data_IF_901915790588
#
_entry.id   IF_901915790588
#
_cell.length_a   1.000
_cell.length_b   1.000
_cell.length_c   1.000
_cell.angle_alpha   90.00
_cell.angle_beta   90.00
_cell.angle_gamma   90.00
#
_symmetry.space_group_name_H-M   'P 1'
#
loop_
_entity.id
_entity.type
_entity.pdbx_description
1 polymer ?
#
# COMPACT_ATOMS: atom_id res chain seq x y z
N UNK A 1 -19.35 -3.30 -29.83
CA UNK A 1 -20.33 -5.10 -30.07
C UNK A 1 -21.30 -5.00 -29.60
N UNK A 2 -22.41 -4.46 -29.95
CA UNK A 2 -23.79 -5.01 -29.23
C UNK A 2 -24.22 -5.45 -30.57
N UNK A 3 -23.99 -5.43 -31.85
CA UNK A 3 -24.55 -5.96 -32.55
C UNK A 3 -23.93 -7.24 -33.29
N UNK A 4 -23.26 -7.84 -32.57
CA UNK A 4 -22.42 -9.77 -33.15
C UNK A 4 -23.10 -9.95 -31.89
N UNK A 5 -24.32 -9.54 -31.10
CA UNK A 5 -24.38 -10.62 -29.94
C UNK A 5 -23.32 -11.22 -28.77
N UNK A 6 -21.71 -11.02 -29.15
CA UNK A 6 -20.74 -10.62 -28.38
C UNK A 6 -20.98 -9.74 -27.09
N UNK A 7 -20.72 -9.52 -26.02
CA UNK A 7 -20.54 -8.25 -25.20
C UNK A 7 -19.32 -8.57 -25.21
N UNK A 8 -17.95 -9.18 -24.98
CA UNK A 8 -16.59 -9.33 -25.37
C UNK A 8 -16.07 -10.07 -26.27
N UNK A 9 -14.97 -10.18 -26.49
CA UNK A 9 -14.22 -11.09 -26.63
C UNK A 9 -12.87 -11.18 -26.06
N UNK A 10 -12.54 -12.24 -26.00
CA UNK A 10 -11.41 -12.92 -25.36
C UNK A 10 -10.44 -13.44 -26.31
N UNK A 11 -9.20 -12.67 -26.00
CA UNK A 11 -7.86 -12.69 -27.27
C UNK A 11 -6.93 -13.36 -26.27
N UNK A 12 -5.74 -13.89 -26.67
CA UNK A 12 -4.24 -14.01 -26.17
C UNK A 12 -3.82 -12.36 -27.10
N UNK A 13 -3.60 -11.60 -26.24
CA UNK A 13 -2.77 -10.63 -26.94
C UNK A 13 -1.42 -11.25 -26.97
N UNK A 14 -0.44 -10.49 -27.76
CA UNK A 14 0.53 -11.13 -28.23
C UNK A 14 1.50 -10.12 -27.59
N UNK A 15 1.15 -10.05 -26.44
CA UNK A 15 2.15 -9.79 -25.29
C UNK A 15 3.13 -10.42 -24.17
N UNK A 16 4.67 -10.08 -24.43
CA UNK A 16 5.69 -10.56 -23.69
C UNK A 16 5.67 -10.15 -22.46
N UNK A 17 5.67 -10.96 -21.19
CA UNK A 17 5.66 -10.43 -19.99
C UNK A 17 6.92 -11.14 -18.85
N UNK A 18 7.59 -11.01 -18.90
CA UNK A 18 8.51 -11.40 -17.75
C UNK A 18 8.57 -11.14 -15.90
N UNK A 19 8.57 -12.24 -15.68
CA UNK A 19 8.71 -11.87 -13.97
C UNK A 19 10.04 -12.51 -13.80
N UNK A 20 10.81 -11.64 -12.67
CA UNK A 20 12.07 -11.93 -12.45
C UNK A 20 12.14 -11.57 -10.90
N UNK A 21 13.09 -12.23 -9.88
CA UNK A 21 13.21 -11.60 -8.67
C UNK A 21 14.29 -12.40 -7.78
N UNK A 22 14.47 -11.82 -6.71
CA UNK A 22 15.65 -12.32 -5.79
C UNK A 22 14.70 -12.74 -4.10
N UNK A 23 15.11 -14.22 -3.90
CA UNK A 23 14.30 -14.54 -2.39
C UNK A 23 15.77 -14.45 -1.99
N UNK A 24 15.80 -14.32 -0.91
CA UNK A 24 17.12 -14.31 0.13
C UNK A 24 16.23 -14.85 1.56
N UNK A 25 16.76 -16.00 2.33
CA UNK A 25 16.58 -16.33 3.35
C UNK A 25 17.70 -16.41 3.94
N UNK A 26 18.06 -16.16 5.63
CA UNK A 26 19.04 -16.65 6.62
C UNK A 26 18.65 -16.94 7.83
N UNK A 27 18.70 -17.93 8.33
CA UNK A 27 18.46 -18.49 9.62
C UNK A 27 19.95 -18.36 10.12
N UNK A 28 19.30 -18.03 11.21
CA UNK A 28 21.13 -18.03 12.36
C UNK A 28 20.28 -18.56 13.67
N UNK A 29 21.52 -19.34 14.40
CA UNK A 29 21.38 -20.52 15.71
C UNK A 29 22.18 -18.99 16.56
N UNK A 30 21.89 -18.02 16.69
CA UNK A 30 22.44 -16.77 17.57
C UNK A 30 23.24 -17.26 18.76
N UNK A 31 22.59 -18.12 20.11
CA UNK A 31 22.82 -18.67 21.13
C UNK A 31 21.93 -20.12 20.97
N UNK A 32 23.27 -21.11 21.36
CA UNK A 32 22.35 -22.23 22.10
C UNK A 32 23.26 -23.13 22.93
N UNK A 33 22.33 -22.72 24.15
CA UNK A 33 22.82 -23.59 25.84
C UNK A 33 21.56 -24.25 26.77
N UNK A 34 22.10 -24.79 27.49
CA UNK A 34 21.12 -25.91 27.56
C UNK A 34 19.69 -24.60 28.35
N UNK A 35 19.66 -23.59 29.10
CA UNK A 35 18.98 -22.95 29.61
C UNK A 35 18.06 -21.61 28.55
N UNK A 36 19.29 -21.21 27.26
CA UNK A 36 19.06 -20.09 26.68
C UNK A 36 19.45 -20.66 25.33
N UNK A 37 18.20 -20.06 24.48
CA UNK A 37 18.10 -20.83 23.05
C UNK A 37 17.69 -19.43 22.41
N UNK A 38 18.19 -18.71 21.31
CA UNK A 38 18.17 -17.83 20.74
C UNK A 38 18.40 -17.75 18.80
N UNK A 39 17.12 -18.06 18.32
CA UNK A 39 16.82 -18.60 17.00
C UNK A 39 16.56 -17.31 15.64
N UNK A 40 16.75 -16.67 14.80
CA UNK A 40 16.51 -15.66 14.18
C UNK A 40 16.44 -16.04 12.58
N UNK A 41 15.63 -16.06 12.07
CA UNK A 41 15.21 -15.99 10.73
C UNK A 41 14.69 -14.40 9.91
N UNK A 42 15.42 -14.67 8.83
CA UNK A 42 14.93 -13.43 7.94
C UNK A 42 14.49 -14.19 6.94
N UNK A 43 13.61 -13.14 5.79
CA UNK A 43 13.59 -13.36 4.62
C UNK A 43 13.49 -11.56 4.06
N UNK A 44 13.84 -11.91 2.84
CA UNK A 44 13.75 -10.49 1.82
C UNK A 44 13.58 -11.28 0.34
N UNK A 45 12.29 -10.95 -0.17
CA UNK A 45 11.82 -10.93 -1.64
C UNK A 45 11.89 -9.31 -2.33
N UNK A 46 12.91 -9.80 -3.45
CA UNK A 46 12.76 -8.65 -4.11
C UNK A 46 12.17 -8.75 -5.74
N UNK A 47 11.07 -8.61 -6.02
CA UNK A 47 10.47 -9.29 -7.32
C UNK A 47 9.93 -8.06 -8.27
N UNK A 48 10.17 -8.37 -9.33
CA UNK A 48 9.87 -7.28 -11.14
C UNK A 48 9.45 -7.96 -12.10
N UNK A 49 8.29 -7.15 -12.25
CA UNK A 49 7.28 -7.59 -12.98
C UNK A 49 7.78 -6.65 -14.57
N UNK A 50 7.85 -6.99 -15.92
CA UNK A 50 8.23 -6.06 -17.05
C UNK A 50 7.56 -6.60 -18.43
N UNK A 51 6.82 -5.70 -18.70
CA UNK A 51 6.38 -5.99 -20.36
C UNK A 51 7.62 -5.65 -21.19
N UNK A 52 7.96 -6.91 -21.73
CA UNK A 52 9.07 -6.79 -22.46
C UNK A 52 8.90 -6.10 -23.87
N UNK A 53 7.50 -6.53 -24.59
CA UNK A 53 7.12 -6.44 -25.73
C UNK A 53 5.73 -6.43 -25.97
N UNK A 54 4.68 -5.28 -26.99
CA UNK A 54 3.50 -5.54 -26.62
C UNK A 54 3.48 -4.98 -28.32
N UNK A 55 3.62 -5.56 -29.69
CA UNK A 55 3.26 -5.35 -30.68
C UNK A 55 1.78 -4.69 -30.99
N UNK A 56 2.25 -3.37 -31.76
CA UNK A 56 1.08 -2.08 -32.04
C UNK A 56 0.32 -2.00 -30.36
N UNK A 57 1.24 -1.48 -29.18
CA UNK A 57 0.64 -1.17 -27.73
C UNK A 57 -0.12 0.26 -28.34
N UNK A 58 0.60 1.24 -29.28
CA UNK A 58 0.44 2.44 -29.58
C UNK A 58 -1.25 2.68 -30.35
N UNK A 59 -1.53 1.46 -30.91
CA UNK A 59 -2.86 1.69 -31.49
C UNK A 59 -3.81 0.73 -31.01
N UNK A 60 -3.45 0.03 -29.98
CA UNK A 60 -4.10 -0.65 -29.16
C UNK A 60 -5.24 0.15 -28.04
N UNK A 61 -5.78 -0.34 -27.34
CA UNK A 61 -7.08 -0.31 -26.26
C UNK A 61 -5.90 -0.20 -24.97
N UNK A 62 -4.74 -0.59 -25.43
CA UNK A 62 -4.15 -0.74 -24.09
C UNK A 62 -3.00 0.51 -23.74
N UNK A 63 -2.58 1.43 -24.94
CA UNK A 63 -2.00 2.43 -24.64
C UNK A 63 -1.53 3.29 -23.69
N UNK A 64 -2.43 3.12 -22.49
CA UNK A 64 -3.33 4.14 -21.65
C UNK A 64 -3.34 3.12 -20.79
N UNK A 65 -2.64 1.98 -20.57
CA UNK A 65 -2.49 1.49 -19.14
C UNK A 65 -0.98 0.53 -18.99
N UNK A 66 -0.49 0.36 -19.92
CA UNK A 66 0.89 -0.32 -20.07
C UNK A 66 2.07 0.66 -20.94
N UNK A 67 2.95 0.38 -20.55
CA UNK A 67 4.53 1.13 -21.22
C UNK A 67 4.85 -0.21 -20.96
N UNK A 68 6.52 0.12 -22.38
CA UNK A 68 7.17 -0.79 -22.70
C UNK A 68 8.18 -0.53 -21.73
N UNK A 69 8.65 -1.81 -20.94
CA UNK A 69 10.00 -1.77 -19.65
C UNK A 69 9.17 -1.89 -18.20
N UNK A 70 7.75 -1.27 -18.22
CA UNK A 70 7.42 -1.27 -16.96
C UNK A 70 6.86 -2.32 -16.79
N UNK A 71 6.37 -2.47 -15.28
CA UNK A 71 5.62 -3.48 -14.79
C UNK A 71 4.06 -3.45 -15.23
N UNK A 72 3.22 -4.18 -15.40
CA UNK A 72 1.69 -4.57 -15.21
C UNK A 72 1.00 -3.56 -14.70
N UNK A 73 0.83 -3.71 -13.56
CA UNK A 73 -0.48 -3.16 -12.61
C UNK A 73 0.69 -1.58 -12.20
N UNK A 74 1.37 -0.85 -13.41
CA UNK A 74 1.24 0.92 -12.95
C UNK A 74 0.31 1.26 -13.21
N UNK A 75 0.41 2.57 -12.85
CA UNK A 75 -0.83 3.51 -13.33
C UNK A 75 -0.06 5.00 -14.08
N UNK A 76 -0.98 5.43 -14.81
CA UNK A 76 -0.67 6.47 -15.63
C UNK A 76 -1.85 7.55 -15.03
N UNK A 77 -1.19 7.96 -15.03
CA UNK A 77 -1.67 9.07 -13.89
C UNK A 77 -1.77 10.31 -14.52
N UNK A 78 -2.29 11.70 -13.94
CA UNK A 78 -1.50 13.61 -14.03
C UNK A 78 -0.37 13.40 -13.21
N UNK A 79 0.52 14.36 -13.57
CA UNK A 79 1.76 15.37 -13.12
C UNK A 79 0.97 16.24 -12.58
N UNK A 80 0.65 15.76 -11.44
CA UNK A 80 -0.05 17.49 -10.45
C UNK A 80 1.29 18.30 -9.95
N UNK A 81 1.59 19.82 -10.75
CA UNK A 81 2.76 21.13 -10.34
C UNK A 81 2.53 22.08 -9.79
N UNK A 82 1.59 21.49 -8.89
CA UNK A 82 1.10 22.60 -7.74
C UNK A 82 -0.25 23.28 -7.64
N UNK A 83 -0.69 24.53 -7.07
CA UNK A 83 -1.89 25.03 -7.02
C UNK A 83 -1.35 26.32 -7.37
N UNK A 84 -2.18 27.10 -8.31
CA UNK A 84 -2.21 28.08 -8.69
C UNK A 84 -2.37 29.43 -7.45
N UNK A 85 -1.49 30.15 -7.04
CA UNK A 85 -1.81 31.06 -5.39
C UNK A 85 -2.62 31.67 -6.28
N UNK A 86 -2.66 32.23 -6.97
CA UNK A 86 -3.31 33.47 -7.07
C UNK A 86 -5.32 32.93 -7.36
N UNK A 87 -5.26 32.28 -7.62
CA UNK A 87 -6.91 31.40 -8.20
C UNK A 87 -7.20 30.37 -7.13
N UNK A 88 -6.19 29.71 -6.41
CA UNK A 88 -6.15 28.15 -5.09
C UNK A 88 -7.01 26.78 -6.26
N UNK A 89 -6.56 26.72 -7.30
CA UNK A 89 -6.93 25.76 -8.74
C UNK A 89 -5.71 25.14 -9.10
N UNK A 90 -5.77 23.53 -8.47
CA UNK A 90 -4.79 22.86 -8.76
C UNK A 90 -4.45 22.29 -10.40
N UNK A 91 -2.87 22.53 -10.65
CA UNK A 91 -2.25 22.75 -11.67
C UNK A 91 -1.48 21.18 -12.16
N UNK A 92 -1.68 21.03 -13.49
CA UNK A 92 -1.26 19.84 -13.86
C UNK A 92 0.14 20.21 -15.05
N UNK A 93 0.94 19.27 -15.46
CA UNK A 93 1.86 19.18 -16.33
C UNK A 93 0.71 18.61 -17.82
N UNK A 94 0.83 20.04 -19.08
CA UNK A 94 0.38 19.68 -20.03
C UNK A 94 1.75 19.05 -20.95
N UNK A 95 1.61 17.33 -20.93
CA UNK A 95 3.02 16.80 -22.04
C UNK A 95 2.32 17.16 -23.40
N UNK A 96 1.28 17.45 -24.35
CA UNK A 96 1.33 17.68 -25.15
C UNK A 96 1.49 19.04 -25.63
N UNK A 97 1.41 20.15 -24.87
CA UNK A 97 1.47 21.33 -24.84
C UNK A 97 0.11 22.46 -25.95
N UNK A 98 -0.93 21.77 -26.00
CA UNK A 98 -1.68 22.03 -26.65
C UNK A 98 -2.80 22.83 -25.92
N UNK A 99 -2.42 23.16 -24.25
CA UNK A 99 -3.33 23.78 -23.50
C UNK A 99 -4.45 23.47 -22.63
N UNK A 100 -4.66 22.09 -23.26
CA UNK A 100 -5.82 21.22 -22.55
C UNK A 100 -5.24 19.70 -21.97
N UNK A 101 -5.87 19.86 -20.70
CA UNK A 101 -5.58 18.58 -19.97
C UNK A 101 -6.45 17.49 -20.05
N UNK A 102 -5.96 16.77 -21.02
CA UNK A 102 -6.50 15.68 -20.97
C UNK A 102 -5.95 14.33 -20.94
N UNK A 103 -7.13 12.82 -20.56
CA UNK A 103 -6.85 12.15 -19.79
C UNK A 103 -5.50 11.00 -20.81
N UNK A 104 -5.97 11.21 -22.19
CA UNK A 104 -5.32 10.42 -23.39
C UNK A 104 -4.00 10.78 -24.17
N UNK A 105 -3.98 12.08 -23.55
CA UNK A 105 -2.63 13.11 -23.68
C UNK A 105 -1.89 13.23 -22.26
N UNK A 106 -2.29 13.80 -21.65
CA UNK A 106 -0.96 14.37 -20.71
C UNK A 106 -0.90 13.23 -19.21
N UNK A 107 -1.73 11.90 -18.75
CA UNK A 107 -1.79 11.00 -18.44
C UNK A 107 -0.47 10.22 -18.54
N UNK A 108 0.53 11.13 -18.44
CA UNK A 108 2.27 10.72 -18.90
C UNK A 108 2.84 10.04 -17.47
N UNK A 109 2.50 10.26 -16.16
CA UNK A 109 3.47 10.19 -15.13
C UNK A 109 2.97 8.51 -14.55
N UNK A 110 3.95 7.77 -14.90
CA UNK A 110 3.91 6.83 -14.40
C UNK A 110 4.61 5.91 -12.83
N UNK A 111 3.34 5.81 -12.31
CA UNK A 111 3.83 5.01 -10.52
C UNK A 111 3.44 4.03 -10.83
N UNK A 112 4.28 3.13 -10.27
CA UNK A 112 4.39 1.67 -9.59
C UNK A 112 3.84 1.81 -8.59
N UNK A 113 2.57 0.55 -8.50
CA UNK A 113 2.10 0.64 -6.86
C UNK A 113 2.56 -1.29 -6.52
N UNK A 114 3.43 -1.55 -7.14
CA UNK A 114 3.67 -3.22 -6.53
C UNK A 114 5.01 -2.91 -5.90
N UNK A 115 4.95 -4.06 -4.24
CA UNK A 115 5.68 -3.98 -3.71
C UNK A 115 7.18 -3.98 -3.85
N UNK A 116 8.21 -2.98 -4.14
CA UNK A 116 9.47 -3.03 -4.64
C UNK A 116 10.53 -4.26 -3.66
N UNK A 117 10.11 -4.48 -2.60
CA UNK A 117 10.64 -5.34 -1.51
C UNK A 117 9.80 -5.57 -0.40
N UNK A 118 9.65 -6.99 -0.01
CA UNK A 118 9.05 -7.25 0.96
C UNK A 118 9.30 -8.26 2.04
N UNK A 119 9.68 -8.94 3.44
CA UNK A 119 9.92 -9.57 3.95
C UNK A 119 9.98 -9.73 5.45
N UNK A 120 9.92 -10.15 5.86
CA UNK A 120 10.11 -10.45 7.27
C UNK A 120 10.81 -11.09 8.35
N UNK A 121 11.29 -10.30 9.57
CA UNK A 121 12.24 -10.95 10.81
C UNK A 121 11.71 -11.72 12.21
N UNK A 122 12.20 -12.77 11.74
CA UNK A 122 11.44 -13.68 13.02
C UNK A 122 12.43 -14.46 14.07
N UNK A 123 11.73 -14.31 15.30
CA UNK A 123 12.78 -14.50 16.27
C UNK A 123 11.60 -15.56 16.90
N UNK A 124 12.93 -16.38 17.78
CA UNK A 124 12.46 -17.22 18.66
C UNK A 124 13.58 -17.18 20.04
N UNK A 125 13.01 -16.93 21.07
CA UNK A 125 13.91 -16.73 22.43
C UNK A 125 13.44 -17.56 23.15
N UNK A 126 13.92 -18.84 23.26
CA UNK A 126 13.90 -19.75 24.81
C UNK A 126 14.36 -19.31 25.88
N UNK A 127 14.29 -19.13 27.10
CA UNK A 127 14.65 -19.11 28.30
C UNK A 127 14.27 -19.92 29.41
N UNK A 128 14.66 -21.31 29.53
CA UNK A 128 14.22 -22.37 30.52
C UNK A 128 12.99 -22.66 29.99
N UNK A 129 11.77 -22.74 31.03
CA UNK A 129 10.52 -22.59 30.26
C UNK A 129 9.46 -21.82 29.72
N UNK A 130 10.31 -20.55 29.56
CA UNK A 130 9.42 -19.31 28.75
C UNK A 130 9.92 -19.68 27.33
N UNK A 131 9.37 -19.04 26.23
CA UNK A 131 9.23 -18.81 24.97
C UNK A 131 8.86 -17.30 24.50
N UNK A 132 9.53 -16.46 23.70
CA UNK A 132 8.92 -15.52 22.94
C UNK A 132 9.07 -15.89 21.38
N UNK A 133 8.00 -15.61 20.62
CA UNK A 133 7.96 -15.50 19.54
C UNK A 133 7.92 -14.17 19.11
N UNK A 134 8.47 -13.77 17.79
CA UNK A 134 7.63 -12.49 17.57
C UNK A 134 8.20 -12.48 16.17
N UNK A 135 6.80 -11.82 15.00
CA UNK A 135 7.92 -11.29 13.35
C UNK A 135 7.23 -10.14 12.97
N UNK A 136 8.53 -9.35 12.96
CA UNK A 136 8.39 -8.17 12.22
C UNK A 136 8.46 -8.23 11.09
N UNK A 137 6.69 -8.15 10.02
CA UNK A 137 7.05 -7.65 8.48
C UNK A 137 7.43 -6.31 7.99
N UNK A 138 8.06 -6.31 6.76
CA UNK A 138 8.13 -5.36 6.11
C UNK A 138 8.26 -5.17 4.67
N UNK A 139 7.63 -3.67 4.26
CA UNK A 139 7.19 -4.17 2.94
C UNK A 139 7.72 -2.31 2.81
N UNK A 140 8.29 -2.74 1.33
CA UNK A 140 8.28 -1.00 1.07
C UNK A 140 7.74 -1.01 -0.79
N UNK A 141 6.48 -0.03 -0.91
CA UNK A 141 5.92 0.24 -1.89
C UNK A 141 5.18 1.53 -1.93
N UNK A 142 4.61 2.06 -2.67
CA UNK A 142 4.00 3.39 -2.75
C UNK A 142 2.61 2.97 -2.77
N UNK A 143 1.10 3.59 -2.56
CA UNK A 143 -0.04 3.63 -2.42
C UNK A 143 -0.54 5.18 -2.40
N UNK A 144 -2.40 4.92 -2.66
CA UNK A 144 -2.95 5.78 -2.94
C UNK A 144 -2.87 5.91 -1.04
N UNK A 145 -2.99 7.71 -0.86
CA UNK A 145 -2.75 8.37 0.23
C UNK A 145 -4.18 8.44 0.81
N UNK A 146 -4.43 8.96 2.14
CA UNK A 146 -5.86 8.53 3.34
C UNK A 146 -6.95 9.27 2.47
N UNK A 147 -6.46 10.21 2.14
CA UNK A 147 -7.16 11.61 1.48
C UNK A 147 -8.04 10.69 -0.51
N UNK A 148 -7.20 9.83 -0.81
CA UNK A 148 -7.79 9.34 -1.78
C UNK A 148 -8.88 9.01 -2.08
N UNK A 149 -10.26 9.45 -2.50
CA UNK A 149 -11.51 9.03 -2.94
C UNK A 149 -12.50 10.16 -2.02
N UNK A 150 -11.90 11.18 -1.21
CA UNK A 150 -12.40 11.82 -0.31
C UNK A 150 -13.27 12.47 -1.72
N UNK A 151 -14.61 13.42 -1.18
CA UNK A 151 -15.24 13.99 -1.94
C UNK A 151 -14.73 15.63 -2.41
N UNK A 152 -14.74 16.22 -2.96
CA UNK A 152 -14.63 17.32 -3.48
C UNK A 152 -14.74 18.45 -2.12
N UNK A 153 -13.79 19.32 -2.05
CA UNK A 153 -13.45 20.40 -0.90
C UNK A 153 -14.88 21.16 -1.51
N UNK A 154 -15.91 21.27 0.35
CA UNK A 154 -16.86 21.84 0.35
C UNK A 154 -18.25 21.19 -0.59
N UNK A 155 -18.13 19.73 -0.82
CA UNK A 155 -19.19 18.86 -1.55
C UNK A 155 -19.70 18.46 0.22
N UNK A 156 -21.35 18.25 0.10
CA UNK A 156 -21.86 17.93 1.54
C UNK A 156 -22.18 16.55 1.58
N UNK A 157 -21.22 16.45 1.79
CA UNK A 157 -20.68 15.05 2.29
C UNK A 157 -19.63 14.84 3.05
N UNK A 158 -19.75 14.38 4.31
CA UNK A 158 -18.47 14.01 5.16
C UNK A 158 -17.44 13.66 4.84
N UNK A 159 -15.97 14.73 5.34
CA UNK A 159 -14.78 15.00 4.74
C UNK A 159 -13.72 15.22 6.12
N UNK A 160 -12.55 14.69 5.56
CA UNK A 160 -11.55 14.42 6.24
C UNK A 160 -10.86 16.34 6.62
N UNK A 161 -10.64 16.23 7.70
CA UNK A 161 -10.05 17.71 8.79
C UNK A 161 -8.93 18.25 8.03
N UNK A 162 -8.69 17.35 7.05
CA UNK A 162 -7.17 17.77 6.64
C UNK A 162 -7.98 19.00 5.16
N UNK A 163 -9.05 18.95 4.89
CA UNK A 163 -10.03 19.36 3.93
C UNK A 163 -9.96 21.20 4.32
N UNK A 164 -10.05 21.29 5.60
CA UNK A 164 -9.95 22.48 6.32
C UNK A 164 -8.73 23.34 5.97
N UNK A 165 -7.39 22.66 6.04
CA UNK A 165 -6.59 23.58 5.01
C UNK A 165 -6.65 23.90 3.29
N UNK A 166 -7.75 24.67 3.38
CA UNK A 166 -7.82 25.00 1.99
C UNK A 166 -7.90 26.65 1.44
N UNK A 167 -8.15 26.76 0.28
CA UNK A 167 -7.60 27.99 -0.27
C UNK A 167 -7.77 28.93 0.23
N UNK A 168 -8.06 30.19 0.76
CA UNK A 168 -9.26 31.48 1.09
C UNK A 168 -8.67 32.68 0.14
N UNK A 169 -7.64 32.72 -0.06
CA UNK A 169 -7.55 33.86 -0.63
C UNK A 169 -6.00 33.68 -1.50
N UNK A 170 -5.69 35.20 -2.16
CA UNK A 170 -4.92 35.16 -3.26
C UNK A 170 -3.16 35.59 -2.45
N UNK A 171 -2.45 34.48 -2.85
CA UNK A 171 -1.24 34.69 -1.98
C UNK A 171 -1.08 33.74 -0.86
N UNK A 172 -2.41 32.69 -0.42
CA UNK A 172 -2.41 31.80 0.36
C UNK A 172 -1.94 30.46 0.13
N UNK A 173 -1.10 30.08 1.46
CA UNK A 173 -0.41 28.53 0.83
C UNK A 173 -1.01 27.86 1.41
N UNK A 174 -2.18 27.12 0.86
CA UNK A 174 -3.03 25.63 1.21
C UNK A 174 -2.56 24.56 0.98
N UNK A 175 -2.84 23.37 1.44
CA UNK A 175 -2.80 22.46 0.72
C UNK A 175 -3.99 21.48 -0.36
N UNK A 176 -5.49 22.47 -0.41
CA UNK A 176 -6.69 21.87 -0.68
C UNK A 176 -6.74 23.15 -1.14
N UNK A 177 -7.31 22.85 -2.47
CA UNK A 177 -8.17 23.85 -3.12
C UNK A 177 -9.01 24.56 -2.93
N UNK A 178 -9.72 25.70 -3.66
CA UNK A 178 -11.06 26.46 -3.17
C UNK A 178 -12.13 25.29 -2.74
N UNK A 179 -13.16 25.69 -1.87
CA UNK A 179 -14.24 24.98 -1.55
C UNK A 179 -15.06 25.04 -2.93
N UNK A 180 -16.05 24.23 -3.17
CA UNK A 180 -16.84 24.10 -4.66
C UNK A 180 -18.30 23.37 -3.86
N UNK A 181 -19.19 23.41 -4.25
CA UNK A 181 -20.44 22.70 -4.59
C UNK A 181 -20.45 22.07 -5.15
N UNK A 182 -19.87 21.97 -6.27
CA UNK A 182 -20.25 21.68 -7.65
C UNK A 182 -20.36 22.19 -8.86
N UNK A 183 -20.90 23.79 -8.23
CA UNK A 183 -21.02 24.79 -9.38
C UNK A 183 -19.97 25.65 -9.88
N UNK A 184 -18.90 25.51 -9.52
CA UNK A 184 -17.96 25.86 -9.95
C UNK A 184 -16.89 24.81 -10.65
N UNK A 185 -17.49 24.69 -12.13
CA UNK A 185 -16.24 23.83 -13.16
C UNK A 185 -15.62 23.81 -13.18
N UNK A 186 -14.37 24.65 -12.93
CA UNK A 186 -12.91 24.92 -13.72
C UNK A 186 -12.47 23.87 -11.81
N UNK A 187 -12.60 24.23 -10.64
CA UNK A 187 -12.51 23.73 -9.61
C UNK A 187 -12.40 22.25 -9.41
N UNK A 188 -14.24 21.95 -9.79
CA UNK A 188 -14.93 21.07 -10.02
C UNK A 188 -13.71 19.60 -10.98
N UNK A 189 -13.73 20.35 -12.07
CA UNK A 189 -12.28 19.71 -13.11
C UNK A 189 -10.90 19.44 -12.85
N UNK A 190 -10.46 20.65 -12.00
CA UNK A 190 -9.36 20.40 -11.69
C UNK A 190 -9.05 19.67 -10.29
N UNK A 191 -9.99 19.29 -9.17
CA UNK A 191 -10.38 18.67 -8.04
C UNK A 191 -9.95 16.81 -9.11
N UNK A 192 -11.05 16.83 -10.18
CA UNK A 192 -11.33 14.73 -10.74
C UNK A 192 -9.33 15.15 -11.22
N UNK A 193 -9.04 15.53 -11.82
CA UNK A 193 -7.68 15.36 -12.47
C UNK A 193 -6.45 15.68 -10.70
N UNK A 194 -7.03 16.01 -9.99
CA UNK A 194 -6.06 16.27 -8.59
C UNK A 194 -5.75 14.69 -8.49
N UNK A 195 -7.38 13.89 -8.39
CA UNK A 195 -7.48 13.00 -7.56
C UNK A 195 -6.93 11.64 -8.67
N UNK A 196 -6.87 12.07 -9.58
CA UNK A 196 -5.96 11.08 -10.99
C UNK A 196 -4.81 11.16 -11.27
N UNK A 197 -3.92 12.08 -10.30
CA UNK A 197 -2.76 12.51 -10.26
C UNK A 197 -1.82 11.19 -9.69
N UNK A 198 -0.69 12.27 -9.86
CA UNK A 198 0.52 11.81 -8.91
C UNK A 198 0.77 12.05 -7.40
N UNK A 199 0.44 13.55 -6.48
CA UNK A 199 -0.62 13.80 -5.52
C UNK A 199 -1.30 12.77 -4.75
N UNK A 200 -2.24 11.97 -5.47
CA UNK A 200 -2.17 10.83 -5.10
C UNK A 200 -1.78 9.59 -4.51
N UNK A 201 -0.26 9.45 -4.68
CA UNK A 201 0.18 8.26 -4.73
C UNK A 201 1.66 8.66 -4.00
N UNK A 202 1.46 7.87 -2.69
CA UNK A 202 2.90 8.50 -1.73
C UNK A 202 3.35 7.55 -0.88
N UNK A 203 4.72 7.31 -0.99
CA UNK A 203 5.20 6.01 0.10
C UNK A 203 4.23 5.04 1.08
N UNK A 204 4.29 4.18 0.81
CA UNK A 204 3.38 3.41 2.19
C UNK A 204 4.26 2.35 2.34
N UNK A 205 5.45 2.69 2.65
CA UNK A 205 6.51 1.46 3.26
C UNK A 205 5.79 1.66 4.59
N UNK A 206 6.23 0.47 5.31
CA UNK A 206 5.81 -0.03 6.86
C UNK A 206 6.53 -1.10 6.95
N UNK A 207 7.00 -1.32 8.15
CA UNK A 207 7.25 -2.19 9.61
C UNK A 207 5.94 -2.43 10.52
N UNK A 208 5.87 -3.75 10.15
CA UNK A 208 4.65 -4.19 11.06
C UNK A 208 5.17 -5.08 12.30
N UNK A 209 4.78 -5.11 13.62
CA UNK A 209 4.80 -6.56 14.53
C UNK A 209 3.76 -7.16 14.39
N UNK A 210 3.56 -8.48 13.36
CA UNK A 210 2.54 -9.18 12.70
C UNK A 210 2.32 -9.86 13.97
N UNK A 211 2.77 -10.79 14.24
CA UNK A 211 2.96 -11.50 15.50
C UNK A 211 3.86 -11.76 16.77
N UNK A 212 3.14 -11.45 17.88
CA UNK A 212 4.02 -12.13 18.72
C UNK A 212 3.06 -12.61 19.86
N UNK A 213 4.07 -14.28 20.37
CA UNK A 213 3.67 -14.75 21.47
C UNK A 213 4.52 -14.96 22.54
N UNK A 214 4.20 -14.70 23.67
CA UNK A 214 5.04 -15.23 25.19
C UNK A 214 4.32 -16.42 25.19
N UNK A 215 4.94 -17.44 25.63
CA UNK A 215 4.49 -18.60 25.97
C UNK A 215 5.23 -19.28 27.38
N UNK A 216 4.74 -20.25 28.30
CA UNK A 216 5.39 -20.63 29.83
C UNK A 216 4.80 -22.23 30.10
N UNK A 217 5.76 -22.92 29.83
CA UNK A 217 5.22 -24.38 29.83
C UNK A 217 5.63 -25.35 31.41
N UNK A 218 4.68 -25.34 32.01
CA UNK A 218 4.88 -25.52 33.47
C UNK A 218 5.37 -26.88 33.45
N UNK A 219 6.67 -26.80 34.66
CA UNK A 219 7.17 -27.91 34.63
C UNK A 219 6.67 -29.23 35.56
N UNK A 220 6.61 -30.18 34.29
CA UNK A 220 5.80 -31.22 34.72
C UNK A 220 5.90 -31.99 36.20
N UNK A 221 6.53 -31.97 36.88
CA UNK A 221 6.82 -32.42 38.74
C UNK A 221 5.67 -31.38 39.18
N UNK A 222 5.07 -30.48 38.77
CA UNK A 222 4.07 -29.91 39.24
C UNK A 222 2.65 -29.98 39.31
N UNK A 223 2.31 -31.42 37.98
CA UNK A 223 0.98 -31.48 37.57
C UNK A 223 1.12 -32.69 37.31
N UNK A 224 1.80 -33.86 37.81
CA UNK A 224 2.22 -35.08 37.99
C UNK A 224 1.53 -36.01 36.45
N UNK A 225 2.16 -35.66 35.63
CA UNK A 225 2.08 -36.17 33.79
C UNK A 225 0.89 -35.67 33.23
N UNK A 226 0.59 -34.25 33.77
CA UNK A 226 0.28 -33.65 32.56
C UNK A 226 0.71 -32.23 31.89
N UNK A 227 0.60 -32.31 30.92
CA UNK A 227 1.85 -30.98 30.16
C UNK A 227 1.23 -29.78 30.45
N UNK A 228 1.28 -28.65 30.63
CA UNK A 228 0.53 -27.17 30.88
C UNK A 228 1.56 -26.29 30.10
N UNK A 229 0.86 -25.86 29.10
CA UNK A 229 1.28 -24.64 28.27
C UNK A 229 0.37 -23.28 28.71
N UNK A 230 0.99 -22.35 29.01
CA UNK A 230 0.13 -21.06 29.44
C UNK A 230 0.76 -20.11 28.39
N UNK A 231 -0.51 -19.74 27.28
CA UNK A 231 0.14 -18.80 25.91
C UNK A 231 -1.11 -17.48 25.68
N UNK A 232 -0.01 -16.39 25.78
CA UNK A 232 -0.20 -15.39 25.36
C UNK A 232 0.07 -15.05 23.57
N UNK A 233 -0.78 -14.47 23.05
CA UNK A 233 -0.36 -14.02 21.46
C UNK A 233 -0.93 -12.37 21.57
N UNK A 234 -0.36 -12.00 20.52
CA UNK A 234 -0.73 -10.85 20.18
C UNK A 234 -0.63 -10.58 18.16
N UNK A 235 -1.61 -10.12 17.94
CA UNK A 235 -1.18 -9.84 16.23
C UNK A 235 -2.09 -8.70 15.63
N UNK A 236 -0.64 -8.23 15.01
CA UNK A 236 -1.41 -6.49 14.32
C UNK A 236 -1.05 -5.81 15.39
N UNK A 237 -0.18 -6.20 16.24
CA UNK A 237 0.15 -5.23 17.53
C UNK A 237 0.61 -3.37 17.16
N UNK A 238 1.43 -3.34 16.06
CA UNK A 238 1.88 -2.11 16.24
C UNK A 238 2.29 -1.47 14.36
N UNK A 239 2.38 -0.78 13.96
CA UNK A 239 2.91 -0.53 12.66
C UNK A 239 3.35 0.57 12.74
N UNK A 240 4.69 0.74 12.00
CA UNK A 240 5.64 2.31 11.95
C UNK A 240 5.56 2.44 10.49
N UNK A 241 5.24 3.54 10.36
CA UNK A 241 4.99 4.05 8.86
C UNK A 241 4.91 5.77 8.59
N UNK A 242 5.76 5.83 7.48
CA UNK A 242 5.16 7.90 7.50
C UNK A 242 3.83 7.93 6.94
N UNK A 243 3.47 6.78 6.28
CA UNK A 243 1.93 6.60 5.44
C UNK A 243 0.72 7.90 6.17
N UNK A 244 0.26 8.33 5.32
CA UNK A 244 -1.07 9.09 5.97
C UNK A 244 -1.95 8.70 5.44
N UNK A 245 -3.02 7.49 6.38
CA UNK A 245 -3.96 6.84 6.06
C UNK A 245 -4.22 6.03 7.27
N UNK A 246 -5.60 4.81 6.95
CA UNK A 246 -5.64 4.18 7.67
C UNK A 246 -4.92 3.13 7.68
N UNK A 247 -4.42 2.22 6.67
CA UNK A 247 -3.47 0.98 6.54
C UNK A 247 -2.71 1.28 5.05
N UNK A 248 -1.30 1.64 5.32
CA UNK A 248 -0.39 1.07 4.23
C UNK A 248 -0.65 0.36 3.16
N UNK A 249 -1.21 -0.72 3.95
CA UNK A 249 -1.16 -2.09 3.43
C UNK A 249 -2.31 -2.04 2.56
N UNK A 250 -3.56 -1.80 2.96
CA UNK A 250 -4.94 -1.44 2.18
C UNK A 250 -4.75 -0.79 1.30
N UNK A 251 -4.74 -0.94 -0.22
CA UNK A 251 -5.04 -0.12 -1.81
C UNK A 251 -6.98 1.01 -1.31
N UNK A 252 -7.42 0.73 -0.41
CA UNK A 252 -8.76 0.72 -0.42
C UNK A 252 -8.79 1.81 0.89
N UNK A 253 -9.32 3.13 0.87
CA UNK A 253 -9.02 4.39 1.32
C UNK A 253 -10.41 4.27 2.72
N UNK A 254 -11.14 3.52 2.39
CA UNK A 254 -12.89 2.73 3.22
C UNK A 254 -12.48 1.63 3.87
N UNK A 255 -11.50 0.87 3.56
CA UNK A 255 -11.33 -0.43 4.63
C UNK A 255 -10.78 -0.04 5.98
N UNK A 256 -11.18 -0.68 7.24
CA UNK A 256 -10.85 -0.78 8.67
C UNK A 256 -9.70 -1.13 8.68
N UNK A 257 -8.43 -1.14 8.91
CA UNK A 257 -6.69 -1.39 9.18
C UNK A 257 -6.88 -3.20 10.14
N UNK A 258 -6.48 -3.56 9.94
CA UNK A 258 -6.60 -5.27 10.50
C UNK A 258 -6.42 -4.88 12.00
N UNK A 259 -7.73 -5.36 12.42
CA UNK A 259 -7.70 -5.67 13.70
C UNK A 259 -6.47 -5.59 14.83
N UNK A 260 -6.16 -5.27 16.17
CA UNK A 260 -5.38 -5.79 16.82
C UNK A 260 -6.30 -6.63 17.97
N UNK A 261 -5.63 -8.16 17.90
CA UNK A 261 -5.95 -8.95 18.34
C UNK A 261 -5.27 -9.76 19.64
N UNK A 262 -5.49 -9.89 20.42
CA UNK A 262 -5.09 -10.46 21.72
C UNK A 262 -5.57 -11.39 22.36
N UNK A 263 -5.08 -12.56 22.45
CA UNK A 263 -5.65 -13.93 23.32
C UNK A 263 -4.98 -14.26 23.54
N UNK A 264 -5.53 -14.91 24.88
CA UNK A 264 -4.54 -16.03 25.94
C UNK A 264 -5.60 -16.89 25.73
N UNK A 265 -4.75 -18.68 25.84
CA UNK A 265 -5.06 -19.81 25.75
C UNK A 265 -3.86 -20.72 27.19
N UNK A 266 -4.52 -21.87 27.47
CA UNK A 266 -3.71 -22.91 28.35
C UNK A 266 -3.73 -23.98 27.07
N UNK A 267 -2.78 -24.81 27.05
CA UNK A 267 -3.11 -26.01 26.61
C UNK A 267 -2.19 -27.42 27.26
N UNK A 268 -2.96 -27.80 27.22
CA UNK A 268 -3.09 -29.17 28.07
C UNK A 268 -2.38 -30.40 27.33
N UNK A 269 -2.01 -31.22 28.21
CA UNK A 269 -1.73 -33.13 26.90
C UNK A 269 -1.75 -33.64 27.87
N UNK A 270 -2.13 -34.68 27.93
CA UNK A 270 -2.34 -35.67 28.84
C UNK A 270 -1.63 -37.34 28.53
#
# INVERSE_FOLDING_TARGET
PTITGFSSIQANLDATVQNTGIELTLRTVNFQRQSFNWSSSFNLTIARNKLLSFPNLGGSTYKNSFVIGEPLNIKKVYHYTGMNPQTGIYQFEDYNTDGSITAAEDKQSVRDLNPKYFGGFQNTITYNNWQLDFLFQFVSQLNYNGSYRSGLPGSMSNQPTAVIDHWEAAGDNAAYEIYSTGVNSVAVDAFNKYYQSDAMITDASYIRLKNLSLSYTIPEQWLKGVKCKLLFQGQNIFTITSFEGADPESRFSMSLPPLKVFTTGIQLTF
#
